data_IF_657611831244
#
_entry.id   IF_657611831244
#
_cell.length_a   1.000
_cell.length_b   1.000
_cell.length_c   1.000
_cell.angle_alpha   90.00
_cell.angle_beta   90.00
_cell.angle_gamma   90.00
#
_symmetry.space_group_name_H-M   'P 1'
#
loop_
_entity.id
_entity.type
_entity.pdbx_description
1 polymer ?
#
# COMPACT_ATOMS: atom_id res chain seq x y z
N UNK A 1 4.21 33.55 15.79
CA UNK A 1 5.28 33.22 14.39
C UNK A 1 4.10 33.90 13.73
N UNK A 2 4.49 34.60 12.61
CA UNK A 2 3.16 35.19 11.58
C UNK A 2 3.06 34.45 10.24
N UNK A 3 2.31 34.52 9.73
CA UNK A 3 1.18 33.77 8.64
C UNK A 3 3.11 34.06 7.37
N UNK A 4 3.04 35.10 7.36
CA UNK A 4 4.29 35.38 6.18
C UNK A 4 5.43 34.75 6.09
N UNK A 5 6.13 34.65 7.21
CA UNK A 5 7.02 33.39 7.85
C UNK A 5 7.10 32.29 8.08
N UNK A 6 5.37 31.87 8.19
CA UNK A 6 5.43 30.34 7.81
C UNK A 6 5.13 29.90 6.19
N UNK A 7 4.49 31.02 5.20
CA UNK A 7 4.74 30.58 4.07
C UNK A 7 5.66 30.33 3.65
N UNK A 8 6.93 31.73 4.01
CA UNK A 8 8.41 32.11 3.27
C UNK A 8 8.91 30.49 3.72
N UNK A 9 8.56 30.27 4.86
CA UNK A 9 9.49 28.38 5.34
C UNK A 9 8.97 27.74 4.72
N UNK A 10 7.57 27.60 3.85
CA UNK A 10 6.97 26.46 3.60
C UNK A 10 7.90 26.60 2.26
N UNK A 11 7.83 27.99 1.02
CA UNK A 11 8.00 28.14 0.22
C UNK A 11 9.77 27.60 0.19
N UNK A 12 10.36 28.02 0.79
CA UNK A 12 11.89 27.80 1.22
C UNK A 12 12.29 26.28 1.37
N UNK A 13 11.45 25.30 2.14
CA UNK A 13 11.52 24.02 2.57
C UNK A 13 11.18 23.21 1.20
N UNK A 14 10.46 23.68 -0.05
CA UNK A 14 9.88 23.26 -0.99
C UNK A 14 11.00 23.69 -2.01
N UNK A 15 11.57 25.00 -2.24
CA UNK A 15 12.46 24.81 -2.90
C UNK A 15 13.96 23.94 -2.52
N UNK A 16 14.05 23.95 -0.99
CA UNK A 16 15.14 23.33 -0.71
C UNK A 16 15.14 21.54 -1.39
N UNK A 17 13.84 20.83 -1.07
CA UNK A 17 13.64 19.77 -1.56
C UNK A 17 13.73 19.52 -3.26
N UNK A 18 13.01 20.13 -3.80
CA UNK A 18 13.24 20.39 -5.32
C UNK A 18 15.07 21.00 -5.81
N UNK A 19 15.31 21.79 -5.08
CA UNK A 19 17.12 21.83 -5.37
C UNK A 19 18.16 21.30 -4.46
N UNK A 20 17.56 20.24 -4.23
CA UNK A 20 18.38 19.45 -3.40
C UNK A 20 19.15 18.08 -4.31
N UNK A 21 20.49 18.44 -4.71
CA UNK A 21 20.91 17.51 -5.37
C UNK A 21 21.60 16.50 -4.40
N UNK A 22 20.39 15.29 -5.02
CA UNK A 22 21.17 14.22 -4.05
C UNK A 22 22.11 13.20 -5.27
N UNK A 23 23.40 13.34 -4.41
CA UNK A 23 24.48 12.10 -4.87
C UNK A 23 24.32 10.83 -4.98
N UNK A 24 24.40 9.89 -5.68
CA UNK A 24 24.90 8.32 -5.46
C UNK A 24 25.41 8.12 -3.61
N UNK A 25 26.21 8.75 -3.44
CA UNK A 25 26.91 8.40 -2.60
C UNK A 25 26.07 9.15 -1.04
N UNK A 26 25.02 10.05 -1.36
CA UNK A 26 24.13 10.46 -0.31
C UNK A 26 22.95 9.27 0.11
N UNK A 27 23.00 8.83 -1.16
CA UNK A 27 21.56 7.44 -1.49
C UNK A 27 22.27 6.02 -0.85
N UNK A 28 23.62 5.76 -1.21
CA UNK A 28 24.25 4.08 -0.91
C UNK A 28 25.15 4.75 0.73
N UNK A 29 24.73 5.79 1.10
CA UNK A 29 25.31 5.79 2.70
C UNK A 29 24.70 4.91 3.30
N UNK A 30 25.42 3.86 3.81
CA UNK A 30 25.15 2.69 4.79
C UNK A 30 25.66 3.14 6.41
N UNK A 31 26.33 4.56 6.62
CA UNK A 31 26.63 4.84 8.31
C UNK A 31 25.15 5.00 9.08
N UNK A 32 25.29 4.74 10.07
CA UNK A 32 24.59 4.70 11.56
C UNK A 32 23.88 6.29 11.47
N UNK A 33 22.48 6.15 12.06
CA UNK A 33 21.51 7.21 11.52
C UNK A 33 21.80 8.03 13.19
N UNK A 34 22.02 9.35 12.77
CA UNK A 34 21.15 10.29 13.68
C UNK A 34 20.28 9.60 14.88
N UNK A 35 20.48 9.56 16.06
CA UNK A 35 19.08 9.36 17.25
C UNK A 35 18.13 9.74 16.73
N UNK A 36 17.74 11.06 16.41
CA UNK A 36 16.78 11.82 15.93
C UNK A 36 16.33 11.57 14.70
N UNK A 37 17.04 11.24 13.65
CA UNK A 37 16.83 10.92 12.87
C UNK A 37 16.10 9.38 12.68
N UNK A 38 16.38 8.73 13.20
CA UNK A 38 16.23 7.38 13.84
C UNK A 38 14.32 7.47 14.47
N UNK A 39 14.72 8.37 15.26
CA UNK A 39 13.17 8.38 16.36
C UNK A 39 12.12 8.95 15.07
N UNK A 40 12.52 10.10 14.35
CA UNK A 40 11.39 10.54 13.16
C UNK A 40 10.66 9.05 12.30
N UNK A 41 12.17 8.61 11.98
CA UNK A 41 11.86 7.40 11.53
C UNK A 41 10.49 6.72 11.15
N UNK A 42 10.99 5.86 12.73
CA UNK A 42 10.38 4.80 13.56
C UNK A 42 8.78 5.40 13.65
N UNK A 43 8.55 7.11 13.69
CA UNK A 43 7.41 7.57 14.36
C UNK A 43 6.52 7.26 12.84
N UNK A 44 7.29 7.67 11.72
CA UNK A 44 6.41 7.74 10.19
C UNK A 44 6.16 6.22 10.28
N UNK A 45 6.95 5.22 10.05
CA UNK A 45 6.70 3.65 9.53
C UNK A 45 5.41 3.48 11.19
N UNK A 46 5.37 3.62 12.28
CA UNK A 46 4.20 3.00 12.63
C UNK A 46 3.29 3.68 12.66
N UNK A 47 3.30 5.15 11.97
CA UNK A 47 2.10 5.96 12.00
C UNK A 47 1.76 5.26 10.54
N UNK A 48 2.18 5.34 9.69
CA UNK A 48 1.54 4.47 8.14
C UNK A 48 0.80 3.04 8.99
N UNK A 49 1.85 2.39 9.38
CA UNK A 49 1.29 1.01 9.84
C UNK A 49 -0.34 0.74 10.57
N UNK A 50 -0.39 2.28 11.37
CA UNK A 50 -1.68 2.02 11.76
C UNK A 50 -2.66 2.54 10.81
N UNK A 51 -2.00 3.35 10.33
CA UNK A 51 -3.59 3.88 8.90
C UNK A 51 -3.68 2.90 7.98
N UNK A 52 -2.36 1.80 7.84
CA UNK A 52 -2.83 0.82 6.82
C UNK A 52 -4.03 -0.31 7.56
N UNK A 53 -3.68 -0.41 8.87
CA UNK A 53 -4.41 -0.70 9.56
C UNK A 53 -6.00 -0.72 9.73
N UNK A 54 -5.89 0.48 9.75
CA UNK A 54 -7.15 1.62 9.85
C UNK A 54 -7.90 1.47 8.58
N UNK A 55 -6.94 1.53 7.50
CA UNK A 55 -7.75 1.55 5.82
C UNK A 55 -8.27 0.14 5.72
N UNK A 56 -7.45 -0.87 6.34
CA UNK A 56 -8.06 -2.47 6.44
C UNK A 56 -9.28 -2.26 6.92
N UNK A 57 -9.32 -2.28 8.21
CA UNK A 57 -10.48 -2.19 9.50
C UNK A 57 -12.00 -1.97 8.59
N UNK A 58 -11.09 -0.38 7.91
CA UNK A 58 -12.45 0.04 7.16
C UNK A 58 -13.02 -0.38 6.04
N UNK A 59 -12.23 -1.26 5.25
CA UNK A 59 -12.62 -2.00 4.20
C UNK A 59 -13.64 -3.30 4.44
N UNK A 60 -13.21 -3.72 5.63
CA UNK A 60 -13.99 -4.70 6.18
C UNK A 60 -14.96 -4.23 6.97
N UNK A 61 -15.48 -3.12 7.63
CA UNK A 61 -16.57 -2.44 7.92
C UNK A 61 -18.03 -2.69 7.69
N UNK A 62 -17.85 -2.60 5.68
CA UNK A 62 -19.27 -2.66 4.94
C UNK A 62 -19.41 -4.15 5.42
N UNK A 63 -18.67 -4.77 5.83
CA UNK A 63 -19.56 -6.69 6.41
C UNK A 63 -20.20 -6.36 7.19
N UNK A 64 -19.86 -5.46 8.30
CA UNK A 64 -19.95 -5.59 9.95
C UNK A 64 -21.43 -4.48 10.26
N UNK A 65 -21.04 -3.18 9.21
CA UNK A 65 -22.37 -2.54 9.58
C UNK A 65 -22.85 -1.73 8.52
N UNK A 66 -22.58 -2.28 7.12
CA UNK A 66 -23.35 -1.61 5.98
C UNK A 66 -22.13 -0.01 5.64
N UNK A 67 -21.25 -0.05 6.20
CA UNK A 67 -20.11 1.11 6.37
C UNK A 67 -19.59 1.26 5.09
N UNK A 68 -20.49 1.86 4.10
CA UNK A 68 -19.52 2.64 2.86
C UNK A 68 -20.67 3.22 2.23
N UNK A 69 -19.81 3.91 1.05
CA UNK A 69 -20.79 4.98 0.09
C UNK A 69 -20.40 6.26 0.37
N UNK A 70 -21.39 7.43 -0.12
CA UNK A 70 -21.41 9.04 -0.20
C UNK A 70 -20.51 9.33 0.81
N UNK A 71 -21.12 8.66 2.19
CA UNK A 71 -20.86 9.24 3.42
C UNK A 71 -19.45 8.74 3.67
N UNK A 72 -19.00 7.82 3.41
CA UNK A 72 -17.54 7.91 4.13
C UNK A 72 -16.47 8.30 2.99
N UNK A 73 -17.24 8.58 1.64
CA UNK A 73 -16.49 9.56 0.33
C UNK A 73 -16.13 11.29 0.84
N UNK A 74 -17.68 11.41 1.47
CA UNK A 74 -17.16 12.97 2.02
C UNK A 74 -16.65 12.99 3.75
N UNK A 75 -16.52 11.69 4.53
CA UNK A 75 -15.59 11.95 5.57
C UNK A 75 -14.18 11.96 5.12
N UNK A 76 -14.12 10.80 4.40
CA UNK A 76 -12.46 11.29 3.78
C UNK A 76 -11.80 12.29 3.36
N UNK A 77 -12.47 13.32 2.59
CA UNK A 77 -12.49 14.46 1.67
C UNK A 77 -12.56 15.82 2.62
N UNK A 78 -13.31 15.63 4.12
CA UNK A 78 -13.36 16.32 5.39
C UNK A 78 -12.06 16.40 5.80
N UNK A 79 -11.96 15.18 6.61
CA UNK A 79 -10.76 14.96 6.77
C UNK A 79 -9.37 15.11 6.62
N UNK A 80 -9.27 14.70 4.94
CA UNK A 80 -8.41 15.30 4.88
C UNK A 80 -8.45 16.72 4.61
N UNK A 81 -9.02 17.72 4.31
CA UNK A 81 -8.89 19.08 4.57
C UNK A 81 -8.95 19.73 6.02
N UNK A 82 -9.37 18.83 6.60
CA UNK A 82 -9.21 19.16 8.10
C UNK A 82 -7.63 19.41 8.73
N UNK A 83 -7.18 18.12 7.86
CA UNK A 83 -5.59 17.91 7.94
C UNK A 83 -4.70 18.76 7.67
N UNK A 84 -5.19 19.13 6.04
CA UNK A 84 -4.13 20.09 5.61
C UNK A 84 -4.75 21.66 6.35
N UNK A 85 -5.66 21.58 6.80
CA UNK A 85 -5.71 23.26 7.70
C UNK A 85 -5.57 23.37 8.85
N UNK A 86 -5.45 22.05 9.97
CA UNK A 86 -4.50 21.70 10.87
C UNK A 86 -3.51 22.42 11.24
N UNK A 87 -3.04 23.01 11.98
CA UNK A 87 -1.39 23.85 12.63
C UNK A 87 -0.36 22.29 12.35
N UNK A 88 0.51 22.48 12.16
CA UNK A 88 1.44 21.29 12.32
C UNK A 88 2.43 20.88 13.74
N UNK A 89 1.96 21.64 14.52
CA UNK A 89 1.90 21.57 16.10
C UNK A 89 0.93 20.69 16.87
N UNK A 90 -0.30 20.40 16.51
CA UNK A 90 -1.32 19.39 16.63
C UNK A 90 -0.92 18.19 16.30
N UNK A 91 0.08 17.59 16.64
CA UNK A 91 0.40 16.00 15.79
C UNK A 91 -0.24 15.34 16.47
N UNK A 92 -1.12 15.36 17.54
CA UNK A 92 -2.31 14.50 17.76
C UNK A 92 -3.42 14.08 17.11
N UNK A 93 -4.20 15.12 16.69
CA UNK A 93 -5.07 15.78 16.37
C UNK A 93 -4.66 15.10 14.75
N UNK A 94 -3.74 15.40 14.04
CA UNK A 94 -3.25 15.56 12.41
C UNK A 94 -3.09 14.21 12.40
N UNK A 95 -2.75 12.95 13.37
CA UNK A 95 -2.81 11.63 13.39
C UNK A 95 -3.90 10.89 13.52
N UNK A 96 -4.87 11.53 14.50
CA UNK A 96 -6.61 10.96 14.73
C UNK A 96 -7.10 11.35 13.13
N UNK A 97 -6.94 12.01 11.97
CA UNK A 97 -7.74 12.90 11.06
C UNK A 97 -6.87 11.44 10.53
N UNK A 98 -5.90 11.53 10.18
CA UNK A 98 -5.37 10.60 9.46
C UNK A 98 -5.82 9.31 9.19
N UNK A 99 -5.80 8.90 10.48
CA UNK A 99 -6.75 7.41 10.71
C UNK A 99 -8.06 6.93 10.44
N UNK A 100 -9.46 8.42 10.87
CA UNK A 100 -10.30 8.62 9.85
C UNK A 100 -10.05 8.92 8.29
N UNK A 101 -9.42 9.53 7.40
CA UNK A 101 -9.47 9.36 6.58
C UNK A 101 -9.26 7.89 5.94
N UNK A 102 -8.07 7.31 6.35
CA UNK A 102 -7.69 5.76 6.21
C UNK A 102 -8.48 5.54 6.20
N UNK A 103 -9.16 5.02 7.11
CA UNK A 103 -10.80 4.01 7.22
C UNK A 103 -11.76 4.27 6.49
N UNK A 104 -12.35 5.55 6.85
CA UNK A 104 -12.99 6.17 5.39
C UNK A 104 -12.96 6.18 4.23
N UNK A 105 -11.46 5.39 3.98
CA UNK A 105 -10.87 5.59 2.36
C UNK A 105 -11.71 4.03 2.33
N UNK A 106 -10.66 3.43 3.32
CA UNK A 106 -10.97 2.30 3.13
C UNK A 106 -12.53 1.69 3.11
N UNK A 107 -13.54 2.23 3.93
CA UNK A 107 -14.63 1.96 3.79
C UNK A 107 -15.60 2.38 2.46
N UNK A 108 -15.05 3.14 1.81
CA UNK A 108 -15.54 3.69 0.93
C UNK A 108 -14.76 2.27 -0.18
N UNK A 109 -14.35 1.78 -0.39
CA UNK A 109 -13.52 0.58 -1.12
C UNK A 109 -14.32 -0.61 -0.33
N UNK A 110 -14.70 -0.68 0.27
CA UNK A 110 -15.13 -1.75 1.34
C UNK A 110 -16.62 -2.77 0.39
N UNK A 111 -17.13 -1.27 0.09
CA UNK A 111 -18.57 -1.74 -1.29
C UNK A 111 -17.70 -3.21 -2.56
N UNK A 112 -16.34 -2.78 -2.82
CA UNK A 112 -15.90 -3.16 -3.71
C UNK A 112 -15.17 -4.23 -3.54
N UNK A 113 -14.73 -4.40 -1.71
CA UNK A 113 -14.61 -5.73 -1.28
C UNK A 113 -14.87 -6.53 -0.78
N UNK A 114 -16.32 -6.13 -0.47
CA UNK A 114 -17.64 -7.30 0.11
C UNK A 114 -18.04 -7.95 -1.15
N UNK A 115 -18.39 -6.64 -2.65
CA UNK A 115 -18.53 -7.89 -4.08
C UNK A 115 -17.37 -8.84 -4.39
N UNK A 116 -16.25 -8.25 -4.61
CA UNK A 116 -15.06 -9.48 -5.08
C UNK A 116 -15.05 -10.79 -3.94
N UNK A 117 -15.26 -10.57 -3.04
CA UNK A 117 -15.33 -11.49 -1.72
C UNK A 117 -16.46 -12.37 -2.03
N UNK A 118 -16.94 -11.61 -2.35
CA UNK A 118 -18.88 -12.74 -3.27
C UNK A 118 -18.05 -13.85 -4.26
N UNK A 119 -17.22 -13.12 -4.90
CA UNK A 119 -16.62 -13.61 -6.03
C UNK A 119 -15.58 -14.96 -5.75
N UNK A 120 -14.42 -14.47 -5.30
CA UNK A 120 -13.30 -15.04 -4.53
C UNK A 120 -12.77 -13.82 -3.64
N UNK A 121 -13.10 -15.18 -2.58
CA UNK A 121 -12.23 -14.65 -0.92
C UNK A 121 -10.74 -14.38 -0.89
N UNK A 122 -10.27 -15.38 -1.92
CA UNK A 122 -8.89 -15.60 -2.16
C UNK A 122 -8.31 -14.14 -2.53
N UNK A 123 -8.73 -13.70 -3.81
CA UNK A 123 -8.46 -12.35 -4.21
C UNK A 123 -8.34 -11.45 -3.21
N UNK A 124 -9.08 -11.44 -2.54
CA UNK A 124 -9.19 -9.91 -1.92
C UNK A 124 -8.16 -10.19 -0.42
N UNK A 125 -7.96 -11.49 0.21
CA UNK A 125 -6.94 -11.86 0.88
C UNK A 125 -5.83 -11.31 0.56
N UNK A 126 -5.49 -12.02 -0.74
CA UNK A 126 -4.33 -11.51 -1.82
C UNK A 126 -3.88 -10.44 -1.59
N UNK A 127 -4.78 -9.23 -2.08
CA UNK A 127 -5.09 -7.94 -2.56
C UNK A 127 -4.63 -6.97 -1.35
N UNK A 128 -5.55 -7.26 0.03
CA UNK A 128 -5.02 -6.55 1.03
C UNK A 128 -4.06 -6.59 1.88
N UNK A 129 -3.98 -8.33 2.15
CA UNK A 129 -2.63 -9.00 3.04
C UNK A 129 -1.56 -8.21 2.78
N UNK A 130 -0.60 -8.48 1.19
CA UNK A 130 0.71 -7.59 1.06
C UNK A 130 1.14 -6.44 1.79
N UNK A 131 0.24 -5.51 1.38
CA UNK A 131 0.62 -4.21 1.86
C UNK A 131 0.48 -3.70 3.45
N UNK A 132 -0.18 -4.69 4.03
CA UNK A 132 -0.37 -4.60 5.63
C UNK A 132 0.98 -5.22 6.02
N UNK A 133 1.49 -6.23 5.87
CA UNK A 133 2.11 -7.51 5.98
C UNK A 133 3.62 -6.52 5.57
N UNK A 134 3.72 -6.12 4.27
CA UNK A 134 4.95 -5.39 3.59
C UNK A 134 5.14 -4.34 5.14
N UNK A 135 4.31 -3.02 4.91
CA UNK A 135 4.86 -1.94 6.11
C UNK A 135 4.90 -2.77 7.41
N UNK A 136 3.84 -3.72 7.96
CA UNK A 136 4.04 -4.29 9.22
C UNK A 136 5.55 -4.16 9.62
N UNK A 137 6.12 -4.89 8.18
CA UNK A 137 7.42 -5.75 8.56
C UNK A 137 8.55 -4.67 8.06
N UNK A 138 8.62 -3.97 7.32
CA UNK A 138 9.49 -2.52 7.29
C UNK A 138 9.65 -2.00 8.76
N UNK A 139 7.94 -1.29 9.47
CA UNK A 139 8.22 -0.87 10.49
C UNK A 139 8.85 -1.41 11.74
N UNK A 140 8.97 -3.49 11.92
CA UNK A 140 9.42 -4.10 12.71
C UNK A 140 10.81 -4.21 12.71
N UNK A 141 11.42 -4.21 10.90
CA UNK A 141 12.71 -4.21 11.03
C UNK A 141 13.45 -2.82 11.36
N UNK A 142 12.62 -1.18 11.01
CA UNK A 142 13.30 -0.25 11.53
C UNK A 142 13.23 -0.09 12.86
N UNK A 143 12.81 -1.15 13.70
CA UNK A 143 12.77 -1.18 15.41
C UNK A 143 14.23 -1.92 15.29
N UNK A 144 14.46 -2.63 14.86
CA UNK A 144 15.68 -3.81 15.40
C UNK A 144 16.82 -3.12 14.50
N UNK A 145 16.70 -2.38 13.40
CA UNK A 145 17.63 -1.99 12.35
C UNK A 145 18.52 -0.94 12.81
N UNK A 146 19.94 -1.24 13.02
CA UNK A 146 20.79 -0.16 13.85
C UNK A 146 21.53 0.82 12.82
N UNK A 147 21.66 0.41 11.47
CA UNK A 147 21.92 0.77 10.38
C UNK A 147 20.92 1.05 9.27
N UNK A 148 21.24 1.70 8.40
CA UNK A 148 20.32 2.33 6.89
C UNK A 148 20.10 1.48 5.82
N UNK A 149 21.19 0.39 6.09
CA UNK A 149 20.99 -0.68 4.98
C UNK A 149 19.67 -1.91 5.27
N UNK A 150 19.71 -2.33 6.43
CA UNK A 150 19.10 -2.99 6.95
C UNK A 150 16.99 -2.89 6.19
N UNK A 151 17.44 -1.34 6.68
CA UNK A 151 15.95 -1.15 6.65
C UNK A 151 15.67 -0.80 4.59
N UNK A 152 16.86 -1.17 3.82
CA UNK A 152 16.63 -0.55 2.42
C UNK A 152 17.08 -2.29 2.26
N UNK A 153 17.20 -2.72 2.70
CA UNK A 153 17.65 -4.66 2.08
C UNK A 153 15.17 -5.04 2.58
N UNK A 154 14.94 -5.00 3.39
CA UNK A 154 14.12 -4.99 4.07
C UNK A 154 12.53 -4.70 2.67
N UNK A 155 13.26 -3.04 2.72
CA UNK A 155 12.25 -2.69 1.17
C UNK A 155 12.16 -3.42 -0.14
N UNK A 156 13.88 -3.87 -0.24
CA UNK A 156 13.95 -4.27 -1.84
C UNK A 156 14.07 -5.98 -1.65
N UNK A 157 13.87 -6.29 -0.49
CA UNK A 157 13.02 -7.86 -0.64
C UNK A 157 11.55 -7.73 -0.95
N UNK A 158 10.82 -7.05 -0.01
CA UNK A 158 9.74 -6.66 -0.17
C UNK A 158 9.09 -6.12 -1.67
N UNK A 159 9.77 -5.72 -2.40
CA UNK A 159 9.85 -5.05 -3.69
C UNK A 159 10.03 -6.38 -4.90
N UNK A 160 11.14 -7.03 -4.28
CA UNK A 160 11.47 -8.33 -4.94
C UNK A 160 10.24 -9.36 -5.00
N UNK A 161 9.85 -9.54 -4.21
CA UNK A 161 8.39 -10.18 -4.01
C UNK A 161 7.49 -10.00 -4.77
N UNK A 162 6.90 -8.63 -4.64
CA UNK A 162 5.61 -8.13 -5.37
C UNK A 162 6.27 -8.04 -6.50
N UNK A 163 6.82 -7.85 -7.07
CA UNK A 163 7.68 -7.85 -8.62
C UNK A 163 7.56 -9.42 -9.04
N UNK A 164 7.77 -10.59 -8.76
CA UNK A 164 8.23 -11.84 -8.78
C UNK A 164 6.61 -12.30 -9.06
N UNK A 165 5.42 -12.12 -8.11
CA UNK A 165 4.39 -12.32 -8.33
C UNK A 165 3.55 -11.40 -9.27
N UNK A 166 3.82 -10.36 -9.52
CA UNK A 166 3.42 -9.73 -10.73
C UNK A 166 4.36 -10.34 -12.25
N UNK A 167 5.46 -10.48 -12.08
CA UNK A 167 5.74 -11.48 -13.27
C UNK A 167 5.13 -12.81 -13.52
N UNK A 168 4.99 -13.47 -12.42
CA UNK A 168 4.45 -14.93 -12.71
C UNK A 168 2.86 -14.40 -13.33
N UNK A 169 2.29 -13.56 -13.07
CA UNK A 169 0.82 -13.35 -13.47
C UNK A 169 0.80 -13.31 -14.55
N UNK A 170 1.95 -11.90 -15.22
CA UNK A 170 2.06 -11.79 -16.27
C UNK A 170 2.40 -13.01 -17.52
N UNK A 171 3.36 -13.93 -17.05
CA UNK A 171 3.66 -14.82 -17.61
C UNK A 171 2.53 -15.66 -18.14
N UNK A 172 1.93 -16.19 -17.02
CA UNK A 172 0.32 -17.03 -16.88
C UNK A 172 -0.55 -16.24 -18.16
N UNK A 173 -0.85 -14.86 -17.94
CA UNK A 173 -1.57 -14.17 -19.30
C UNK A 173 -0.77 -14.72 -20.42
N UNK A 174 0.45 -14.34 -20.52
CA UNK A 174 0.86 -14.57 -21.94
C UNK A 174 0.52 -16.02 -22.16
N UNK A 175 0.67 -17.42 -21.33
CA UNK A 175 0.39 -18.65 -21.64
C UNK A 175 -0.78 -19.39 -21.94
N UNK A 176 -1.88 -18.59 -21.47
CA UNK A 176 -3.31 -18.40 -21.31
C UNK A 176 -4.18 -17.32 -22.56
N UNK A 177 -3.22 -16.90 -22.93
CA UNK A 177 -3.63 -16.47 -24.10
C UNK A 177 -3.22 -17.03 -25.51
N UNK A 178 -2.43 -17.79 -25.71
CA UNK A 178 -1.96 -19.10 -26.85
C UNK A 178 -2.84 -20.02 -26.87
N UNK A 179 -3.22 -20.45 -24.79
CA UNK A 179 -4.77 -21.88 -25.10
C UNK A 179 -5.77 -20.88 -25.60
N UNK A 180 -6.00 -19.62 -24.69
CA UNK A 180 -7.35 -18.84 -26.12
C UNK A 180 -6.99 -19.10 -27.53
N UNK A 181 -5.95 -18.40 -27.84
CA UNK A 181 -5.83 -18.89 -28.88
C UNK A 181 -5.95 -19.67 -29.41
N UNK A 182 -5.13 -21.35 -29.43
CA UNK A 182 -5.69 -22.76 -29.95
C UNK A 182 -6.95 -22.81 -29.74
N UNK A 183 -8.30 -22.77 -28.99
CA UNK A 183 -9.19 -23.43 -28.46
C UNK A 183 -10.07 -22.68 -29.87
N UNK A 184 -9.77 -21.13 -29.79
CA UNK A 184 -10.44 -20.62 -30.82
C UNK A 184 -10.59 -21.00 -31.65
N UNK A 185 -9.76 -21.66 -32.56
CA UNK A 185 -9.48 -22.72 -33.62
C UNK A 185 -10.57 -23.71 -33.98
N UNK A 186 -10.88 -24.66 -32.95
CA UNK A 186 -12.30 -25.50 -32.70
C UNK A 186 -13.56 -24.75 -32.69
N UNK A 187 -13.67 -23.45 -32.10
CA UNK A 187 -15.23 -23.13 -32.45
C UNK A 187 -15.23 -21.41 -31.24
N UNK A 188 -16.17 -21.58 -31.02
CA UNK A 188 -16.53 -20.21 -30.14
C UNK A 188 -16.51 -19.93 -28.78
N UNK A 189 -15.63 -18.87 -28.63
CA UNK A 189 -15.37 -18.79 -26.91
C UNK A 189 -16.21 -17.80 -26.34
N UNK A 190 -16.55 -18.50 -25.33
CA UNK A 190 -17.17 -17.63 -24.49
C UNK A 190 -16.13 -16.42 -23.41
N UNK A 191 -16.25 -15.76 -24.27
CA UNK A 191 -14.90 -14.44 -24.36
C UNK A 191 -15.19 -14.13 -22.25
N UNK A 192 -16.45 -14.17 -21.67
CA UNK A 192 -16.78 -13.64 -20.55
C UNK A 192 -16.29 -14.51 -19.11
N UNK A 193 -16.22 -15.90 -19.78
CA UNK A 193 -15.66 -17.11 -18.94
C UNK A 193 -14.32 -17.16 -18.85
N UNK A 194 -13.82 -16.93 -20.05
CA UNK A 194 -12.11 -16.48 -20.38
C UNK A 194 -12.12 -15.45 -19.24
N UNK A 195 -12.55 -14.30 -19.61
CA UNK A 195 -11.90 -13.01 -18.88
C UNK A 195 -11.96 -13.24 -17.15
N UNK A 196 -13.24 -13.71 -16.81
CA UNK A 196 -13.43 -14.42 -15.33
C UNK A 196 -11.81 -15.50 -15.01
N UNK A 197 -11.74 -16.48 -16.13
CA UNK A 197 -10.29 -17.01 -15.51
C UNK A 197 -8.99 -16.38 -15.16
N UNK A 198 -8.94 -15.24 -16.14
CA UNK A 198 -7.94 -15.05 -16.19
C UNK A 198 -7.84 -13.31 -14.99
N UNK A 199 -8.47 -13.36 -14.95
CA UNK A 199 -8.76 -11.88 -13.58
C UNK A 199 -8.86 -12.76 -11.90
N UNK A 200 -9.13 -13.79 -11.71
CA UNK A 200 -9.36 -14.70 -10.44
C UNK A 200 -8.11 -15.70 -10.52
N UNK A 201 -7.05 -16.36 -11.50
CA UNK A 201 -6.33 -16.79 -11.10
C UNK A 201 -4.89 -16.14 -10.43
N UNK A 202 -5.17 -14.98 -10.01
CA UNK A 202 -3.69 -13.97 -9.59
C UNK A 202 -4.02 -14.72 -8.08
N UNK A 203 -4.94 -15.35 -7.53
CA UNK A 203 -4.92 -16.04 -6.15
C UNK A 203 -3.77 -17.41 -5.84
N UNK A 204 -4.57 -17.99 -7.38
CA UNK A 204 -3.46 -19.46 -7.50
C UNK A 204 -2.39 -19.08 -7.69
N UNK A 205 -1.86 -18.15 -8.40
CA UNK A 205 -0.77 -18.14 -8.63
C UNK A 205 -0.04 -17.71 -7.61
N UNK A 206 -0.21 -16.47 -6.47
CA UNK A 206 0.26 -16.52 -5.45
C UNK A 206 0.62 -17.80 -4.76
N UNK A 207 -0.73 -18.21 -4.55
CA UNK A 207 -0.39 -19.88 -3.33
C UNK A 207 0.78 -20.77 -3.95
N UNK A 208 0.56 -21.04 -5.82
CA UNK A 208 1.59 -21.83 -6.40
C UNK A 208 3.02 -21.05 -6.38
N UNK A 209 3.30 -19.64 -5.96
CA UNK A 209 4.32 -18.85 -5.77
C UNK A 209 5.27 -19.33 -4.56
N UNK A 210 3.77 -18.78 -3.54
CA UNK A 210 4.52 -18.78 -2.34
C UNK A 210 4.67 -20.54 -1.82
N UNK A 211 4.09 -21.60 -2.38
CA UNK A 211 4.73 -23.07 -2.10
C UNK A 211 5.60 -23.15 -3.11
N UNK A 212 5.92 -22.96 -3.79
CA UNK A 212 7.19 -23.12 -4.88
C UNK A 212 8.57 -22.48 -3.59
N UNK A 213 8.55 -20.81 -3.20
CA UNK A 213 9.52 -20.90 -2.65
C UNK A 213 9.49 -21.53 -1.21
N UNK A 214 8.36 -21.81 -0.72
CA UNK A 214 8.43 -22.32 1.03
C UNK A 214 9.12 -23.98 0.67
N UNK A 215 9.27 -24.63 -0.79
CA UNK A 215 9.58 -26.04 -0.77
C UNK A 215 10.85 -25.85 -1.30
N UNK A 216 11.73 -24.85 -1.90
CA UNK A 216 12.77 -24.95 -2.33
C UNK A 216 14.12 -24.20 -1.03
#
# INVERSE_FOLDING_TARGET
MKFSDMKLQAMNAVRAYFVRSWTVEDLMNNGEMTQHAYASLKTVYLTLSFAMWSFTSGSFSHWIWEAGGRFTVLCSVASLLCLYLISPLRVRTRVLLLMIAAFSIGASIGIFTKYFFEIDQVLVVCLLAPPILGIGFIWSESLLARDRSEIYLACMFYSWAVCIVFALFMGYVVVYSQEILYDARFGEINFVNRTLTVFFRLPGIVVYAARLCLTA
#
